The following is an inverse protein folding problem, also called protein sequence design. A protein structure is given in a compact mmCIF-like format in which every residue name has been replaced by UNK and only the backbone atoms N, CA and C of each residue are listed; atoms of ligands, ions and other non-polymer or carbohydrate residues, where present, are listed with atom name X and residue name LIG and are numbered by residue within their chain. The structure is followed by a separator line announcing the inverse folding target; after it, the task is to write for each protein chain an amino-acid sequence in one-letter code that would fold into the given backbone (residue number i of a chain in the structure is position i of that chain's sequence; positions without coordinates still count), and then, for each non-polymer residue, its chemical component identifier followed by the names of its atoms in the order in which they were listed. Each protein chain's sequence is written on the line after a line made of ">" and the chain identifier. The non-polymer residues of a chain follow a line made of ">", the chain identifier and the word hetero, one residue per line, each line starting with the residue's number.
data_IF_739336002787
#
_entry.id   IF_739336002787
#
_cell.length_a   1.000
_cell.length_b   1.000
_cell.length_c   1.000
_cell.angle_alpha   90.00
_cell.angle_beta   90.00
_cell.angle_gamma   90.00
#
_symmetry.space_group_name_H-M   'P 1'
#
loop_
_entity.id
_entity.type
_entity.pdbx_description
1 polymer ?
#
# COMPACT_ATOMS: atom_id res chain seq x y z
N UNK A 1 -22.08 4.03 1.50
CA UNK A 1 -21.78 5.06 1.97
C UNK A 1 -20.40 3.96 2.07
N UNK A 2 -19.33 4.92 2.06
CA UNK A 2 -17.69 4.38 2.31
C UNK A 2 -17.45 3.88 4.06
N UNK A 3 -17.17 2.44 4.34
CA UNK A 3 -16.96 2.45 5.49
C UNK A 3 -15.65 3.14 5.54
N UNK A 4 -15.71 4.01 6.33
CA UNK A 4 -14.39 4.62 6.64
C UNK A 4 -14.02 4.70 8.25
N UNK A 5 -13.69 2.90 8.40
CA UNK A 5 -13.14 2.67 9.65
C UNK A 5 -11.55 3.41 9.95
N UNK A 6 -11.01 3.61 11.05
CA UNK A 6 -10.02 3.62 11.62
C UNK A 6 -8.82 2.73 11.44
N UNK A 7 -9.15 1.58 11.26
CA UNK A 7 -8.04 -0.13 11.07
C UNK A 7 -9.28 -1.02 10.11
N UNK A 8 -8.25 -2.04 9.65
CA UNK A 8 -8.85 -3.05 9.25
C UNK A 8 -7.96 -4.30 8.90
N UNK A 9 -9.01 -5.06 9.37
CA UNK A 9 -8.54 -6.84 9.33
C UNK A 9 -8.60 -7.23 8.21
N UNK A 10 -7.34 -8.50 8.24
CA UNK A 10 -7.05 -9.45 6.94
C UNK A 10 -8.27 -9.76 6.25
N UNK A 11 -9.27 -10.23 6.82
CA UNK A 11 -10.45 -10.53 5.75
C UNK A 11 -11.02 -9.36 5.43
N UNK A 12 -10.74 -7.84 6.03
CA UNK A 12 -11.45 -6.48 5.15
C UNK A 12 -10.23 -6.45 3.85
N UNK A 13 -9.18 -6.83 4.26
CA UNK A 13 -8.16 -6.65 3.34
C UNK A 13 -8.21 -7.02 1.76
N UNK A 14 -8.43 -8.46 2.09
CA UNK A 14 -9.49 -9.50 0.81
C UNK A 14 -10.46 -9.03 0.23
N UNK A 15 -11.35 -8.65 1.26
CA UNK A 15 -12.56 -7.81 0.61
C UNK A 15 -12.09 -6.66 -0.04
N UNK A 16 -11.16 -5.96 -0.09
CA UNK A 16 -10.76 -4.70 -0.87
C UNK A 16 -10.13 -5.18 -2.21
N UNK A 17 -9.51 -6.66 -1.72
CA UNK A 17 -8.54 -7.22 -3.04
C UNK A 17 -9.62 -7.85 -4.27
N UNK A 18 -11.13 -8.31 -3.63
CA UNK A 18 -12.49 -8.76 -4.34
C UNK A 18 -13.10 -7.31 -4.65
N UNK A 19 -13.02 -6.28 -4.53
CA UNK A 19 -13.30 -5.16 -5.45
C UNK A 19 -14.54 -4.60 -4.87
N UNK A 20 -14.46 -5.20 -3.26
CA UNK A 20 -16.31 -5.35 -2.88
C UNK A 20 -15.95 -4.31 -1.92
N UNK A 21 -15.21 -3.19 -1.55
CA UNK A 21 -15.04 -2.38 -0.02
C UNK A 21 -15.28 -1.40 -0.72
N UNK A 22 -14.66 -0.45 -2.18
CA UNK A 22 -14.67 1.11 -2.58
C UNK A 22 -15.77 0.78 -3.81
N UNK A 23 -16.29 -0.25 -4.19
CA UNK A 23 -16.86 -0.76 -5.84
C UNK A 23 -16.39 -0.78 -6.93
N UNK A 24 -17.29 -1.11 -8.27
CA UNK A 24 -16.43 -1.80 -9.06
C UNK A 24 -15.94 -0.84 -9.89
N UNK A 25 -14.37 -0.96 -10.48
CA UNK A 25 -13.28 0.39 -10.77
C UNK A 25 -12.92 0.89 -10.44
N UNK A 26 -12.86 0.87 -8.94
CA UNK A 26 -12.16 1.51 -8.03
C UNK A 26 -10.62 0.63 -7.07
N UNK A 27 -10.46 1.46 -6.74
CA UNK A 27 -8.68 1.06 -6.19
C UNK A 27 -9.16 -0.30 -5.27
N UNK A 28 -8.42 -1.08 -5.47
CA UNK A 28 -8.24 -2.63 -4.55
C UNK A 28 -7.10 -2.74 -4.29
N UNK A 29 -7.01 -3.50 -3.06
CA UNK A 29 -5.45 -3.88 -2.88
C UNK A 29 -5.16 -5.43 -3.82
N UNK A 30 -3.96 -6.03 -3.95
CA UNK A 30 -3.56 -7.07 -4.71
C UNK A 30 -4.25 -7.87 -3.59
N UNK A 31 -4.56 -9.18 -3.97
CA UNK A 31 -4.68 -10.21 -3.53
C UNK A 31 -3.48 -11.30 -2.96
N UNK A 32 -3.43 -11.99 -1.78
CA UNK A 32 -2.12 -12.89 -2.15
C UNK A 32 -1.60 -13.56 -2.85
N UNK A 33 -0.32 -13.75 -3.37
CA UNK A 33 0.62 -13.58 -2.49
C UNK A 33 1.05 -11.94 -2.46
N UNK A 34 1.09 -11.18 -3.55
CA UNK A 34 1.22 -10.12 -3.62
C UNK A 34 0.33 -8.85 -2.33
N UNK A 35 -0.60 -9.35 -1.46
CA UNK A 35 -0.55 -8.37 -0.55
C UNK A 35 0.27 -8.51 0.65
N UNK A 36 0.63 -7.56 0.78
CA UNK A 36 1.76 -7.41 1.98
C UNK A 36 1.96 -6.92 3.43
N UNK A 37 0.61 -7.11 3.85
CA UNK A 37 0.36 -6.89 5.11
C UNK A 37 -0.92 -7.47 5.64
N UNK A 38 -0.92 -7.82 6.67
CA UNK A 38 -1.89 -8.42 7.27
C UNK A 38 -3.09 -7.60 7.85
N UNK A 39 -2.91 -6.62 8.46
CA UNK A 39 -4.00 -5.67 8.90
C UNK A 39 -3.28 -3.97 8.82
N UNK A 40 -4.36 -3.25 8.34
CA UNK A 40 -3.87 -1.99 8.67
C UNK A 40 -4.50 -1.47 10.16
N UNK A 41 -3.79 -0.97 10.97
CA UNK A 41 -3.35 -0.94 12.38
C UNK A 41 -3.79 0.64 12.59
N UNK A 42 -3.96 1.62 11.50
CA UNK A 42 -4.38 2.65 11.54
C UNK A 42 -4.23 3.83 10.17
N UNK A 43 -5.95 4.39 10.41
CA UNK A 43 -5.88 5.44 9.32
C UNK A 43 -6.32 6.71 8.98
N UNK A 44 -6.33 7.66 8.95
CA UNK A 44 -7.18 9.13 9.59
C UNK A 44 -6.57 9.93 8.17
N UNK A 45 -7.39 10.84 8.02
CA UNK A 45 -7.87 11.80 7.32
C UNK A 45 -6.97 12.89 7.75
N UNK A 46 -6.64 13.24 8.73
CA UNK A 46 -5.70 14.06 9.34
C UNK A 46 -4.34 13.29 10.17
N UNK A 47 -3.62 14.42 10.68
CA UNK A 47 -2.77 13.96 11.50
C UNK A 47 -1.24 13.41 10.16
N UNK A 48 -0.45 12.57 10.67
CA UNK A 48 0.80 11.95 10.15
C UNK A 48 1.95 13.49 9.55
N UNK A 49 2.90 12.99 9.01
CA UNK A 49 4.12 14.32 9.54
C UNK A 49 3.63 15.68 8.72
N UNK A 50 2.63 15.74 7.53
CA UNK A 50 2.21 16.59 6.94
C UNK A 50 0.66 17.30 7.52
N UNK A 51 0.15 16.72 8.74
CA UNK A 51 -1.26 16.64 8.85
C UNK A 51 -2.31 16.82 7.68
N UNK A 52 -2.39 15.75 6.57
CA UNK A 52 -2.88 15.57 5.74
C UNK A 52 -3.19 14.33 5.36
N UNK A 53 -2.65 13.55 6.87
CA UNK A 53 -3.58 11.94 6.79
C UNK A 53 -2.26 11.05 6.96
N UNK A 54 -2.49 9.92 7.40
CA UNK A 54 -1.33 8.97 7.53
C UNK A 54 -2.40 7.27 7.69
N UNK A 55 -1.47 6.83 7.11
CA UNK A 55 -1.85 5.09 6.84
C UNK A 55 -0.77 4.10 7.24
N UNK A 56 -1.00 3.24 8.44
CA UNK A 56 -0.23 2.12 8.85
C UNK A 56 -0.85 1.38 8.76
N UNK A 57 0.42 -0.08 8.33
CA UNK A 57 0.03 -1.54 8.38
C UNK A 57 1.10 -1.92 8.90
N UNK A 58 0.74 -3.48 9.15
CA UNK A 58 1.69 -4.56 10.01
C UNK A 58 1.42 -5.59 9.40
N UNK A 59 2.93 -6.41 9.18
CA UNK A 59 2.82 -7.82 8.37
C UNK A 59 3.49 -8.18 9.47
N UNK A 60 3.31 -9.48 10.01
CA UNK A 60 3.42 -10.61 10.86
C UNK A 60 4.50 -11.56 9.92
N UNK A 61 5.93 -11.57 10.52
CA UNK A 61 6.59 -12.11 9.78
C UNK A 61 7.00 -13.67 10.41
N UNK A 62 7.26 -14.74 9.06
CA UNK A 62 7.18 -15.99 9.72
C UNK A 62 8.08 -16.30 8.90
N UNK A 63 9.14 -17.94 8.90
CA UNK A 63 9.97 -18.43 8.00
C UNK A 63 9.60 -18.62 6.66
N UNK A 64 8.19 -19.48 6.91
CA UNK A 64 7.61 -19.96 5.57
C UNK A 64 6.96 -18.70 4.76
N UNK A 65 6.90 -17.28 4.99
CA UNK A 65 6.89 -16.82 3.86
C UNK A 65 7.30 -16.90 2.21
N UNK A 66 6.32 -16.83 1.20
CA UNK A 66 6.90 -17.41 0.10
C UNK A 66 8.02 -17.18 -0.57
N UNK A 67 8.31 -15.61 -0.42
CA UNK A 67 9.88 -15.32 -0.90
C UNK A 67 10.76 -15.38 0.02
N UNK A 68 10.99 -15.80 1.20
CA UNK A 68 11.72 -16.58 1.92
C UNK A 68 12.74 -18.32 1.01
N UNK A 69 11.34 -18.59 0.35
CA UNK A 69 11.95 -19.84 0.02
C UNK A 69 12.94 -19.65 -1.39
N UNK A 70 12.74 -18.40 -2.09
CA UNK A 70 13.40 -18.31 -3.68
C UNK A 70 14.28 -17.36 -3.68
N UNK A 71 14.05 -16.25 -2.67
CA UNK A 71 15.04 -15.48 -2.66
C UNK A 71 16.01 -14.93 -1.33
N UNK A 72 16.97 -15.33 -1.24
CA UNK A 72 17.60 -16.36 -2.24
C UNK A 72 17.40 -17.99 -1.38
N UNK A 73 18.26 -18.95 -2.47
CA UNK A 73 17.97 -20.07 -2.06
C UNK A 73 19.53 -20.29 -1.51
N UNK A 74 19.10 -20.63 0.55
CA UNK A 74 20.60 -21.00 0.96
C UNK A 74 20.95 -19.58 1.53
N UNK A 75 19.86 -18.26 0.99
CA UNK A 75 20.12 -16.76 1.78
C UNK A 75 18.77 -16.10 1.73
N UNK A 76 17.80 -16.53 2.63
CA UNK A 76 16.53 -15.88 3.00
C UNK A 76 16.44 -14.29 2.81
N UNK A 77 16.12 -13.77 2.20
CA UNK A 77 15.50 -12.44 2.27
C UNK A 77 14.32 -11.95 1.78
N UNK A 78 13.48 -10.79 2.32
CA UNK A 78 13.10 -9.88 2.06
C UNK A 78 13.03 -9.32 0.53
N UNK A 79 12.69 -9.51 -0.94
CA UNK A 79 12.62 -8.44 -1.80
C UNK A 79 12.71 -7.38 -1.46
N UNK A 80 13.33 -6.37 -1.96
CA UNK A 80 13.58 -4.62 -0.91
C UNK A 80 12.02 -4.42 -1.73
N UNK A 81 11.49 -4.40 -3.20
CA UNK A 81 11.04 -4.16 -3.85
C UNK A 81 9.33 -4.37 -3.62
N UNK A 82 9.57 -5.58 -2.51
CA UNK A 82 8.15 -6.37 -1.97
C UNK A 82 7.88 -4.52 -1.00
N UNK A 83 8.81 -4.52 0.28
CA UNK A 83 8.19 -3.39 0.54
C UNK A 83 8.12 -1.89 0.20
N UNK A 84 8.86 -2.40 -0.87
CA UNK A 84 8.12 -0.87 -1.73
C UNK A 84 7.12 -0.61 -2.45
N UNK A 85 6.32 -1.72 -2.96
CA UNK A 85 4.99 -2.09 -3.23
C UNK A 85 3.86 -1.75 -2.05
N UNK A 86 4.31 -2.63 -1.02
CA UNK A 86 3.30 -2.13 0.48
C UNK A 86 3.31 -1.13 0.57
N UNK A 87 4.02 -0.05 0.56
CA UNK A 87 4.16 1.22 0.61
C UNK A 87 2.96 1.86 -0.61
N UNK A 88 3.36 1.74 -1.76
CA UNK A 88 2.50 2.10 -2.73
C UNK A 88 0.87 1.44 -2.95
N UNK A 89 0.65 0.43 -2.66
CA UNK A 89 -0.26 -0.57 -1.91
C UNK A 89 -1.09 0.35 -1.12
N UNK A 90 -0.47 0.61 -0.16
CA UNK A 90 -1.01 1.81 1.19
C UNK A 90 -1.63 3.02 0.81
N UNK A 91 -0.72 4.03 0.01
CA UNK A 91 -0.86 4.66 -0.83
C UNK A 91 -2.45 4.83 -1.30
N UNK A 92 -2.71 3.55 -2.47
CA UNK A 92 -4.07 3.15 -3.26
C UNK A 92 -4.92 2.84 -2.43
N UNK A 93 -4.58 2.31 -1.13
CA UNK A 93 -5.46 2.20 -0.01
C UNK A 93 -6.18 3.74 0.52
N UNK A 94 -5.26 4.58 0.98
CA UNK A 94 -5.73 5.25 1.16
C UNK A 94 -6.50 6.26 -0.05
N UNK A 95 -6.27 6.77 -0.76
CA UNK A 95 -7.17 7.37 -2.20
C UNK A 95 -8.30 6.60 -2.15
N UNK A 96 -8.92 5.67 -2.26
CA UNK A 96 -10.32 4.87 -2.37
C UNK A 96 -10.53 5.44 -0.58
N UNK A 97 -10.29 4.66 0.10
CA UNK A 97 -10.76 4.73 1.38
C UNK A 97 -11.16 6.89 1.36
N UNK A 98 -10.99 7.59 1.06
CA UNK A 98 -10.55 9.18 0.90
C UNK A 98 -11.68 9.48 0.00
N UNK A 99 -12.40 8.82 -0.57
CA UNK A 99 -13.48 8.73 -1.71
C UNK A 99 -13.10 8.72 -3.15
N UNK A 100 -11.69 8.60 -3.43
CA UNK A 100 -11.41 8.66 -4.63
C UNK A 100 -11.99 7.59 -5.70
N UNK A 101 -12.21 7.82 -6.77
CA UNK A 101 -12.82 6.87 -7.51
C UNK A 101 -11.41 6.78 -9.14
N UNK A 102 -11.10 5.43 -9.20
CA UNK A 102 -10.79 4.83 -10.40
C UNK A 102 -9.82 3.54 -9.81
N UNK A 103 -8.88 2.80 -10.78
CA UNK A 103 -8.28 2.27 -10.60
C UNK A 103 -6.61 2.68 -10.22
N UNK A 104 -6.15 1.86 -9.35
CA UNK A 104 -5.15 2.53 -8.62
C UNK A 104 -3.67 2.06 -9.54
N UNK A 105 -3.25 2.83 -9.84
CA UNK A 105 -1.61 2.69 -10.56
C UNK A 105 -0.37 3.12 -9.72
N UNK A 106 0.61 2.34 -9.54
CA UNK A 106 1.95 3.24 -8.87
C UNK A 106 2.45 4.08 -9.88
N UNK A 107 2.85 5.14 -10.02
CA UNK A 107 3.71 6.15 -11.24
C UNK A 107 4.67 6.48 -10.66
N UNK A 108 5.38 6.11 -9.71
CA UNK A 108 6.91 6.21 -9.42
C UNK A 108 7.10 6.85 -8.07
N UNK A 109 8.44 6.94 -7.27
CA UNK A 109 8.79 7.72 -6.00
C UNK A 109 10.11 8.50 -6.61
N UNK A 110 10.17 9.54 -5.55
CA UNK A 110 11.42 10.63 -5.79
C UNK A 110 12.59 9.86 -5.30
N UNK A 111 13.01 9.14 -3.96
CA UNK A 111 13.94 8.42 -3.70
C UNK A 111 13.75 7.31 -2.90
N UNK A 112 14.37 6.37 -2.83
CA UNK A 112 14.36 4.73 -1.60
C UNK A 112 15.37 4.87 -1.52
N UNK A 113 15.74 4.63 0.37
CA UNK A 113 16.82 4.17 0.77
C UNK A 113 16.22 3.06 1.49
N UNK A 114 17.28 1.97 1.64
CA UNK A 114 17.90 0.95 2.04
C UNK A 114 18.83 0.64 2.52
N UNK A 115 18.58 0.92 3.93
CA UNK A 115 19.08 0.44 5.30
C UNK A 115 19.86 -0.62 5.43
N UNK A 116 18.41 -1.31 5.70
CA UNK A 116 18.84 -2.65 6.81
C UNK A 116 17.50 -3.97 5.36
N UNK A 117 17.47 -4.89 5.73
CA UNK A 117 17.32 -6.37 5.44
C UNK A 117 16.24 -6.83 6.43
N UNK A 118 14.86 -7.28 5.67
CA UNK A 118 14.40 -8.24 6.26
C UNK A 118 14.35 -10.20 6.36
N UNK A 119 15.42 -10.42 7.03
CA UNK A 119 15.59 -11.76 7.49
C UNK A 119 14.11 -12.59 8.17
N UNK A 120 14.54 -13.73 8.10
CA UNK A 120 13.37 -14.85 8.08
C UNK A 120 13.24 -14.48 9.79
N UNK A 121 14.23 -14.50 11.05
CA UNK A 121 13.90 -14.43 12.47
C UNK A 121 13.83 -13.12 12.46
N UNK A 122 13.06 -12.09 11.64
CA UNK A 122 12.74 -10.99 11.58
C UNK A 122 10.74 -11.14 12.18
N UNK A 123 10.31 -10.58 13.32
CA UNK A 123 9.40 -11.64 13.36
C UNK A 123 7.99 -10.07 13.05
N UNK A 124 8.02 -8.78 13.30
CA UNK A 124 7.12 -7.74 12.60
C UNK A 124 7.88 -6.54 11.51
N UNK A 125 7.00 -6.74 10.48
CA UNK A 125 7.24 -5.49 9.81
C UNK A 125 5.88 -4.19 10.10
N UNK A 126 6.27 -3.01 10.25
CA UNK A 126 5.73 -1.79 10.41
C UNK A 126 6.00 -1.02 8.92
N UNK A 127 4.58 -1.04 8.54
CA UNK A 127 4.66 0.55 7.20
C UNK A 127 3.97 1.47 7.66
N UNK A 128 4.55 2.45 7.36
CA UNK A 128 3.61 3.28 7.73
C UNK A 128 3.73 4.86 6.56
N UNK A 129 3.51 5.67 5.90
CA UNK A 129 2.66 6.32 5.16
C UNK A 129 2.01 7.66 5.43
N UNK A 130 2.71 8.99 5.23
CA UNK A 130 2.74 9.73 5.63
C UNK A 130 1.77 11.28 4.41
N UNK A 131 0.78 11.07 4.05
CA UNK A 131 0.15 11.77 3.05
C UNK A 131 0.54 13.42 3.04
N UNK A 132 1.30 13.39 1.83
CA UNK A 132 1.42 14.84 1.57
C UNK A 132 0.83 15.83 0.71
N UNK A 133 0.36 14.98 -0.11
CA UNK A 133 -0.95 15.82 -1.04
C UNK A 133 -1.90 14.73 -1.64
N UNK A 134 -2.74 15.06 -2.15
CA UNK A 134 -3.94 14.66 -2.80
C UNK A 134 -4.66 15.61 -3.55
N UNK A 135 -4.12 15.20 -4.92
CA UNK A 135 -5.23 15.96 -6.42
C UNK A 135 -5.73 15.59 -6.79
N UNK A 136 -6.78 16.26 -6.54
CA UNK A 136 -8.42 15.84 -7.56
C UNK A 136 -8.67 16.68 -8.47
N UNK A 137 -8.19 16.26 -9.74
CA UNK A 137 -8.72 16.93 -11.20
C UNK A 137 -9.30 15.83 -11.85
N UNK A 138 -8.91 15.72 -13.12
CA UNK A 138 -9.43 14.47 -14.16
C UNK A 138 -9.06 13.03 -13.37
N UNK A 139 -7.57 13.07 -13.19
CA UNK A 139 -7.90 11.88 -12.18
C UNK A 139 -6.93 12.16 -10.58
N UNK A 140 -7.13 10.99 -9.67
CA UNK A 140 -7.00 11.60 -8.17
C UNK A 140 -5.57 11.35 -8.37
N UNK A 141 -4.45 12.02 -7.59
CA UNK A 141 -2.81 11.52 -7.65
C UNK A 141 -2.76 11.93 -6.06
N UNK A 142 -1.97 10.67 -5.64
CA UNK A 142 -1.32 11.26 -4.00
C UNK A 142 -0.04 10.60 -4.36
N UNK A 143 0.38 11.67 -3.52
CA UNK A 143 1.93 12.02 -3.34
C UNK A 143 2.24 11.76 -1.59
N UNK A 144 3.10 10.78 -1.29
CA UNK A 144 3.32 10.21 0.10
C UNK A 144 4.62 10.26 0.43
N UNK A 145 5.24 10.42 1.62
CA UNK A 145 6.62 9.81 2.27
C UNK A 145 5.76 8.47 3.04
N UNK A 146 6.92 7.25 3.14
CA UNK A 146 7.16 6.65 3.83
C UNK A 146 7.77 5.49 4.19
N UNK A 147 7.74 5.05 5.19
CA UNK A 147 8.98 4.28 5.69
C UNK A 147 8.36 2.82 6.41
N UNK A 148 9.58 1.49 6.56
CA UNK A 148 8.99 0.41 6.80
C UNK A 148 10.10 0.15 8.05
N UNK A 149 9.34 -0.20 9.09
CA UNK A 149 10.23 -0.83 10.44
C UNK A 149 10.37 -2.14 9.95
N UNK A 150 11.91 -2.80 10.58
CA UNK A 150 11.47 -4.32 10.95
C UNK A 150 12.16 -4.04 12.87
N UNK A 151 11.25 -4.88 12.91
CA UNK A 151 10.96 -5.12 14.60
C UNK A 151 11.83 -4.02 15.45
N UNK A 152 10.70 -2.63 15.18
CA UNK A 152 11.13 -1.17 15.42
C UNK A 152 12.11 -0.63 15.17
N UNK A 153 13.19 -1.17 14.19
CA UNK A 153 14.10 -0.05 13.51
C UNK A 153 13.71 -0.21 11.87
N UNK A 154 13.74 1.07 11.80
CA UNK A 154 13.20 1.66 10.48
C UNK A 154 14.69 1.36 9.51
N UNK A 155 14.48 0.68 8.60
CA UNK A 155 15.19 0.02 7.58
C UNK A 155 15.19 0.66 5.87
N UNK A 156 13.68 0.40 5.76
CA UNK A 156 13.44 1.65 4.57
C UNK A 156 12.74 3.36 4.81
N UNK A 157 12.65 4.25 4.00
CA UNK A 157 12.84 5.37 3.57
C UNK A 157 12.83 5.35 2.30
N UNK A 158 11.24 5.95 1.73
CA UNK A 158 10.76 6.00 0.44
C UNK A 158 10.08 8.08 0.53
N UNK A 159 10.99 8.64 -0.80
CA UNK A 159 10.16 9.88 -0.48
C UNK A 159 9.24 9.98 -1.76
N UNK A 160 8.27 10.93 -1.53
CA UNK A 160 7.53 11.08 -2.95
C UNK A 160 7.45 9.82 -3.54
N UNK A 161 6.46 9.33 -2.62
CA UNK A 161 5.19 7.73 -3.50
C UNK A 161 4.18 8.44 -4.01
N UNK A 162 4.40 8.08 -5.60
CA UNK A 162 2.73 8.18 -6.39
C UNK A 162 2.22 7.24 -6.83
N UNK A 163 0.89 7.50 -6.39
CA UNK A 163 -0.47 6.76 -6.89
C UNK A 163 -1.00 7.66 -7.49
N UNK A 164 -2.01 7.18 -8.97
CA UNK A 164 -2.69 7.88 -9.63
C UNK A 164 -4.03 6.98 -9.36
N UNK A 165 -5.06 7.29 -9.24
CA UNK A 165 -6.49 6.66 -9.65
C UNK A 165 -6.96 7.07 -10.86
N UNK A 166 -7.26 5.87 -11.75
CA UNK A 166 -7.63 5.90 -13.46
C UNK A 166 -9.22 5.54 -13.76
N UNK A 167 -10.08 6.54 -14.48
CA UNK A 167 -11.31 6.04 -14.60
C UNK A 167 -10.90 5.11 -15.83
N UNK A 168 -11.96 4.48 -15.85
CA UNK A 168 -11.79 3.53 -17.44
C UNK A 168 -12.85 4.12 -17.85
N UNK A 169 -12.16 4.93 -19.44
CA UNK A 169 -13.24 5.63 -20.10
C UNK A 169 -14.24 4.36 -20.53
N UNK A 170 -15.04 4.97 -20.98
CA UNK A 170 -16.46 4.22 -21.30
C UNK A 170 -15.93 3.49 -22.67
N UNK A 171 -15.72 2.17 -22.72
CA UNK A 171 -15.09 1.79 -24.00
C UNK A 171 -16.29 1.86 -25.51
N UNK A 172 -15.82 3.18 -26.10
CA UNK A 172 -16.88 3.93 -27.16
C UNK A 172 -17.07 2.23 -27.61
N UNK A 173 -18.31 1.75 -28.20
CA UNK A 173 -19.01 0.90 -28.83
C UNK A 173 -19.18 1.47 -30.48
N UNK A 174 -17.92 1.71 -30.91
CA UNK A 174 -17.86 1.60 -32.29
C UNK A 174 -19.09 0.62 -33.21
N UNK A 175 -19.97 0.92 -33.18
CA UNK A 175 -21.36 -0.06 -34.09
C UNK A 175 -20.55 -0.02 -35.03
N UNK A 176 -20.64 -1.55 -35.54
CA UNK A 176 -20.48 -1.79 -37.02
C UNK A 176 -21.77 -1.59 -37.59
#
# INVERSE_FOLDING_TARGET
>A
MLDRRGGYEYEDLLACGRGEMFGPGNAQLPLPPMLMFDRISQISATGGEYGRGLIRAELDVNPELWFFGCHFKGDPVMPGCLGLDALWQLVGFFLGWSGGEGRGRALGLGELKLSGQVMPNVRKIVYNVDIKRVIRLKLVLGIADGWLSADDEIIYRAKDLKVGLFKQEAAVQLGT
#
